data_IF_800557118205
#
_entry.id   IF_800557118205
#
_cell.length_a   1.000
_cell.length_b   1.000
_cell.length_c   1.000
_cell.angle_alpha   90.00
_cell.angle_beta   90.00
_cell.angle_gamma   90.00
#
_symmetry.space_group_name_H-M   'P 1'
#
loop_
_entity.id
_entity.type
_entity.pdbx_description
1 polymer ?
#
# COMPACT_ATOMS: atom_id res chain seq x y z
N UNK A 1 -0.03 16.46 -15.58
CA UNK A 1 -0.56 15.56 -14.76
C UNK A 1 -1.65 16.55 -13.97
N UNK A 2 -2.93 16.04 -13.79
CA UNK A 2 -4.09 16.41 -13.48
C UNK A 2 -4.07 17.00 -11.98
N UNK A 3 -4.15 17.88 -11.15
CA UNK A 3 -4.33 17.94 -9.69
C UNK A 3 -5.56 17.60 -9.33
N UNK A 4 -6.33 16.09 -9.58
CA UNK A 4 -7.42 15.57 -9.49
C UNK A 4 -7.36 14.01 -9.35
N UNK A 5 -6.43 13.86 -9.67
CA UNK A 5 -5.99 11.72 -9.46
C UNK A 5 -5.67 11.62 -7.76
N UNK A 6 -7.02 11.03 -7.08
CA UNK A 6 -6.83 10.79 -5.89
C UNK A 6 -5.90 9.94 -5.64
N UNK A 7 -4.40 10.05 -6.01
CA UNK A 7 -3.08 9.24 -6.20
C UNK A 7 -3.64 9.07 -4.78
N UNK A 8 -3.44 7.58 -4.17
CA UNK A 8 -2.66 6.83 -2.94
C UNK A 8 -1.32 6.96 -2.75
N UNK A 9 -0.86 6.60 -3.82
CA UNK A 9 0.84 7.08 -3.78
C UNK A 9 1.68 7.81 -4.66
N UNK A 10 2.07 8.42 -4.29
CA UNK A 10 3.21 10.07 -4.82
C UNK A 10 4.40 8.65 -5.49
N UNK A 11 5.07 10.09 -6.55
CA UNK A 11 6.06 9.40 -7.53
C UNK A 11 7.56 9.16 -6.28
N UNK A 12 7.42 10.08 -5.33
CA UNK A 12 8.73 10.18 -4.65
C UNK A 12 8.48 8.94 -3.51
N UNK A 13 7.13 8.54 -3.14
CA UNK A 13 7.45 7.95 -2.42
C UNK A 13 7.15 5.90 -3.20
N UNK A 14 6.77 6.03 -4.35
CA UNK A 14 6.84 4.84 -5.26
C UNK A 14 8.40 4.94 -5.51
N UNK A 15 9.31 5.65 -5.56
CA UNK A 15 10.91 5.49 -6.38
C UNK A 15 11.27 4.68 -4.90
N UNK A 16 11.22 5.81 -3.87
CA UNK A 16 11.51 5.45 -2.43
C UNK A 16 11.48 3.94 -1.80
N UNK A 17 10.20 3.29 -2.42
CA UNK A 17 10.03 1.72 -2.09
C UNK A 17 10.46 0.93 -2.69
N UNK A 18 10.45 1.45 -4.25
CA UNK A 18 11.33 0.52 -4.66
C UNK A 18 12.62 0.39 -4.80
N UNK A 19 13.31 1.80 -4.73
CA UNK A 19 14.86 1.76 -4.59
C UNK A 19 14.98 0.92 -2.94
N UNK A 20 14.16 1.03 -2.12
CA UNK A 20 14.66 0.30 -0.55
C UNK A 20 14.33 -0.67 -0.32
N UNK A 21 13.55 -1.43 -1.57
CA UNK A 21 12.41 -2.98 -1.81
C UNK A 21 12.20 -3.46 -0.23
N UNK A 22 11.49 -2.06 0.04
CA UNK A 22 10.27 -1.91 1.27
C UNK A 22 8.91 -2.67 0.79
N UNK A 23 8.58 -3.62 1.34
CA UNK A 23 7.43 -4.23 0.75
C UNK A 23 6.59 -3.55 1.51
N UNK A 24 5.40 -2.81 0.27
CA UNK A 24 3.92 -1.88 0.74
C UNK A 24 3.00 -2.66 0.63
N UNK A 25 2.00 -2.14 1.60
CA UNK A 25 0.92 -2.85 1.61
C UNK A 25 -0.47 -1.49 1.76
N UNK A 26 -0.90 -1.66 0.63
CA UNK A 26 -2.31 -0.89 0.40
C UNK A 26 -3.46 -1.03 1.11
N UNK A 27 -4.42 -0.87 1.43
CA UNK A 27 -5.49 -1.82 1.85
C UNK A 27 -6.54 -0.54 3.09
N UNK A 28 -8.04 -0.93 2.65
CA UNK A 28 -8.67 -0.33 3.37
C UNK A 28 -8.85 0.04 5.20
N UNK A 29 -8.29 0.68 5.74
CA UNK A 29 -8.16 0.93 7.09
C UNK A 29 -9.35 0.71 8.17
N UNK A 30 -10.51 0.82 7.38
CA UNK A 30 -11.51 0.36 8.54
C UNK A 30 -12.06 -0.86 8.75
N UNK A 31 -11.11 -1.93 7.62
CA UNK A 31 -11.96 -3.34 8.09
C UNK A 31 -10.57 -4.19 9.16
N UNK A 32 -10.57 -4.09 10.28
CA UNK A 32 -9.13 -4.27 11.15
C UNK A 32 -9.06 -5.51 11.03
N UNK A 33 -9.71 -6.92 10.53
CA UNK A 33 -9.64 -7.89 10.58
C UNK A 33 -8.66 -8.17 9.32
N UNK A 34 -9.13 -7.38 7.98
CA UNK A 34 -8.25 -7.50 6.88
C UNK A 34 -6.50 -6.97 7.49
N UNK A 35 -6.38 -5.91 8.04
CA UNK A 35 -5.50 -5.21 8.78
C UNK A 35 -4.58 -6.41 9.84
N UNK A 36 -5.48 -6.91 10.80
CA UNK A 36 -4.76 -7.77 11.04
C UNK A 36 -4.25 -9.18 10.16
N UNK A 37 -4.95 -9.77 9.75
CA UNK A 37 -4.58 -10.93 8.65
C UNK A 37 -3.56 -10.01 7.38
N UNK A 38 -3.21 -8.91 6.70
CA UNK A 38 -2.32 -8.21 5.95
C UNK A 38 -0.89 -8.41 6.97
N UNK A 39 -0.81 -7.72 8.34
CA UNK A 39 0.25 -7.90 9.16
C UNK A 39 0.66 -9.30 9.72
N UNK A 40 -0.33 -10.12 9.72
CA UNK A 40 0.21 -11.55 10.24
C UNK A 40 0.61 -12.42 8.62
N UNK A 41 0.83 -11.67 7.73
CA UNK A 41 1.07 -12.18 6.16
C UNK A 41 0.21 -13.43 5.90
N UNK A 42 -1.21 -13.28 6.59
CA UNK A 42 -1.90 -14.35 5.76
C UNK A 42 -2.50 -13.56 4.53
N UNK A 43 -3.72 -14.60 4.36
CA UNK A 43 -4.55 -13.97 3.01
C UNK A 43 -5.48 -12.74 3.35
N UNK A 44 -5.20 -11.59 2.61
CA UNK A 44 -5.97 -10.34 2.80
C UNK A 44 -5.82 -9.38 1.61
N UNK A 45 -7.06 -8.24 1.77
CA UNK A 45 -7.78 -7.76 0.37
C UNK A 45 -7.25 -6.89 0.46
N UNK A 46 -6.41 -6.47 -0.81
CA UNK A 46 -5.50 -4.71 -1.09
C UNK A 46 -4.58 -5.05 -1.85
N UNK A 47 -3.43 -4.03 -2.09
CA UNK A 47 -2.24 -4.47 -3.18
C UNK A 47 -0.93 -4.68 -2.63
N UNK A 48 0.01 -5.07 -2.68
CA UNK A 48 1.29 -5.04 -2.53
C UNK A 48 1.85 -4.16 -3.35
N UNK A 49 2.69 -3.69 -2.99
CA UNK A 49 3.63 -2.83 -3.71
C UNK A 49 5.16 -2.84 -3.30
N UNK A 50 6.29 -3.71 -4.35
CA UNK A 50 7.79 -3.78 -3.91
C UNK A 50 8.57 -3.47 -5.18
#
# INVERSE_FOLDING_TARGET
MSASANNILDLVAAKTIKRSKIKTLIMNGRNFENLKNAIEGKKFIGTTVE
#
